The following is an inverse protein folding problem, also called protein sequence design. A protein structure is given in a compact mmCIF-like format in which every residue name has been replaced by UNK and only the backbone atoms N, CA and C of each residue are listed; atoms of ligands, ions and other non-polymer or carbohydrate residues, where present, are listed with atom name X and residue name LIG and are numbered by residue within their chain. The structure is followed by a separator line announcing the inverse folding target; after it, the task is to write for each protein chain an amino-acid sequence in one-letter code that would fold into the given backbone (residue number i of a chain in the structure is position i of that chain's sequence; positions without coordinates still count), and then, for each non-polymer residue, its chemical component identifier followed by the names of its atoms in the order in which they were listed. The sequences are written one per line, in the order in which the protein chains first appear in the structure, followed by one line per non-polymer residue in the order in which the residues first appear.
data_IF_629065930446
#
_entry.id   IF_629065930446
#
_cell.length_a   1.000
_cell.length_b   1.000
_cell.length_c   1.000
_cell.angle_alpha   90.00
_cell.angle_beta   90.00
_cell.angle_gamma   90.00
#
_symmetry.space_group_name_H-M   'P 1'
#
loop_
_entity.id
_entity.type
_entity.pdbx_description
1 polymer ?
#
# COMPACT_ATOMS: atom_id res chain seq x y z
N UNK A 1 12.40 -9.09 3.42
CA UNK A 1 11.70 -7.75 3.07
C UNK A 1 10.48 -7.57 3.59
N UNK A 2 9.23 -8.13 3.45
CA UNK A 2 7.94 -8.06 4.19
C UNK A 2 8.40 -7.42 5.61
N UNK A 3 8.53 -7.87 6.35
CA UNK A 3 8.13 -8.22 8.08
C UNK A 3 9.33 -6.84 8.37
N UNK A 4 10.43 -6.56 7.43
CA UNK A 4 11.48 -5.22 7.69
C UNK A 4 10.59 -3.93 7.41
N UNK A 5 9.88 -4.25 6.08
CA UNK A 5 9.19 -2.62 5.93
C UNK A 5 8.23 -2.67 6.41
N UNK A 6 7.20 -3.72 7.51
CA UNK A 6 6.39 -3.54 8.59
C UNK A 6 6.32 -3.17 9.07
N UNK A 7 7.77 -3.45 9.87
CA UNK A 7 8.59 -2.42 11.10
C UNK A 7 9.08 -1.18 11.19
N UNK A 8 9.17 -0.61 9.82
CA UNK A 8 10.37 0.51 9.31
C UNK A 8 11.26 0.71 9.43
N UNK A 9 11.96 -1.06 9.67
CA UNK A 9 13.43 -1.00 9.44
C UNK A 9 14.55 -0.69 8.04
N UNK A 10 14.15 0.63 7.59
CA UNK A 10 14.89 1.22 6.79
C UNK A 10 16.07 0.55 6.27
N UNK A 11 17.05 0.61 7.65
CA UNK A 11 18.75 -0.11 6.79
C UNK A 11 18.52 -1.48 6.83
N UNK A 12 17.94 -2.46 7.11
CA UNK A 12 17.26 -3.68 6.46
C UNK A 12 16.41 -4.03 5.31
N UNK A 13 15.92 -3.08 5.56
CA UNK A 13 15.36 -3.05 3.49
C UNK A 13 16.31 -3.01 2.61
N UNK A 14 17.58 -1.60 2.64
CA UNK A 14 18.53 -0.97 1.76
C UNK A 14 19.15 -2.58 1.76
N UNK A 15 19.60 -3.19 2.59
CA UNK A 15 20.37 -4.30 2.84
C UNK A 15 20.05 -5.54 1.93
N UNK A 16 18.75 -5.47 2.30
CA UNK A 16 18.25 -7.03 1.47
C UNK A 16 17.49 -6.65 0.10
N UNK A 17 17.75 -5.51 -0.46
CA UNK A 17 17.67 -4.72 -1.73
C UNK A 17 19.01 -5.16 -2.62
N UNK A 18 20.27 -4.45 -1.79
CA UNK A 18 21.55 -4.46 -2.12
C UNK A 18 21.76 -5.72 -2.31
N UNK A 19 20.96 -6.96 -1.36
CA UNK A 19 22.19 -8.11 -1.57
C UNK A 19 21.25 -9.25 -2.45
N UNK A 20 19.96 -8.57 -2.96
CA UNK A 20 19.18 -9.11 -4.26
C UNK A 20 18.53 -9.91 -4.49
N UNK A 21 18.31 -10.08 -2.56
CA UNK A 21 17.73 -11.70 -2.18
C UNK A 21 16.01 -11.80 -2.17
N UNK A 22 15.66 -10.82 -2.47
CA UNK A 22 13.98 -10.56 -2.34
C UNK A 22 13.41 -9.29 -3.77
N UNK A 23 12.97 -9.73 -5.15
CA UNK A 23 12.66 -9.08 -5.71
C UNK A 23 11.70 -7.95 -4.94
N UNK A 24 11.66 -6.60 -5.20
CA UNK A 24 11.55 -5.28 -4.48
C UNK A 24 9.14 -5.38 -4.40
N UNK A 25 9.06 -5.90 -5.68
CA UNK A 25 7.69 -6.12 -5.75
C UNK A 25 7.08 -7.60 -5.37
N UNK A 26 8.21 -8.44 -4.93
CA UNK A 26 7.69 -9.67 -4.01
C UNK A 26 6.78 -9.52 -2.95
N UNK A 27 5.65 -10.61 -3.20
CA UNK A 27 4.47 -10.61 -2.44
C UNK A 27 4.55 -11.39 -1.50
N UNK A 28 4.06 -11.28 -0.45
CA UNK A 28 4.44 -11.64 1.15
C UNK A 28 3.69 -13.55 0.90
N UNK A 29 4.62 -14.73 0.43
CA UNK A 29 4.49 -16.08 0.70
C UNK A 29 4.76 -16.61 2.16
N UNK A 30 4.13 -16.96 2.81
CA UNK A 30 4.47 -17.75 3.81
C UNK A 30 3.40 -19.06 4.37
N UNK A 31 4.23 -20.25 3.09
CA UNK A 31 3.97 -21.54 2.97
C UNK A 31 2.45 -22.42 3.39
N UNK A 32 1.68 -22.76 3.20
CA UNK A 32 0.61 -23.11 3.44
C UNK A 32 0.69 -24.42 3.99
N UNK A 33 1.97 -25.15 4.18
CA UNK A 33 2.31 -26.56 4.61
C UNK A 33 2.60 -26.50 6.06
N UNK A 34 2.90 -25.70 6.94
CA UNK A 34 3.27 -25.28 8.33
C UNK A 34 2.10 -25.15 9.43
N UNK A 35 0.91 -24.77 8.87
CA UNK A 35 0.05 -24.19 9.72
C UNK A 35 -1.17 -24.56 9.06
N UNK A 36 -1.78 -24.81 10.58
CA UNK A 36 -3.16 -26.16 10.58
C UNK A 36 -4.56 -25.06 9.87
N UNK A 37 -4.97 -25.03 9.16
CA UNK A 37 -5.99 -24.58 8.00
C UNK A 37 -7.08 -24.24 8.60
N UNK A 38 -7.34 -23.15 9.61
CA UNK A 38 -8.15 -22.37 10.59
C UNK A 38 -8.24 -20.75 10.92
N UNK A 39 -6.95 -20.44 10.42
CA UNK A 39 -6.66 -18.76 10.86
C UNK A 39 -5.26 -18.29 10.01
N UNK A 40 -5.02 -18.75 8.49
CA UNK A 40 -4.40 -17.59 7.79
C UNK A 40 -4.61 -17.03 6.31
N UNK A 41 -5.39 -15.88 6.66
CA UNK A 41 -5.83 -14.94 5.79
C UNK A 41 -4.31 -14.38 5.33
N UNK A 42 -4.25 -15.12 4.03
CA UNK A 42 -2.82 -14.30 3.47
C UNK A 42 -3.50 -13.29 2.62
N UNK A 43 -2.47 -11.95 2.37
CA UNK A 43 -3.27 -10.96 1.55
C UNK A 43 -2.40 -11.02 0.30
N UNK A 44 -1.25 -11.20 -0.14
CA UNK A 44 -0.68 -11.29 -1.32
C UNK A 44 0.08 -9.66 -1.21
N UNK A 45 0.57 -9.29 -0.28
CA UNK A 45 1.10 -7.68 -0.14
C UNK A 45 2.36 -7.79 -0.40
N UNK A 46 2.81 -6.36 -1.32
CA UNK A 46 4.22 -6.10 -1.59
C UNK A 46 4.92 -5.73 -0.35
N UNK A 47 6.29 -5.60 0.31
CA UNK A 47 6.80 -4.62 1.22
C UNK A 47 5.97 -3.40 0.99
N UNK A 48 5.99 -2.30 -0.05
CA UNK A 48 5.18 -1.12 -0.36
C UNK A 48 3.57 -1.31 0.64
N UNK A 49 3.10 -2.04 0.11
CA UNK A 49 1.69 -2.22 1.62
C UNK A 49 1.92 -2.16 2.47
N UNK A 50 2.88 -3.15 3.10
CA UNK A 50 2.80 -2.97 4.44
C UNK A 50 3.67 -1.13 4.90
N UNK A 51 4.65 -1.06 4.44
CA UNK A 51 5.07 0.35 4.78
C UNK A 51 4.19 1.21 4.66
N UNK A 52 3.37 1.21 3.55
CA UNK A 52 2.25 2.23 3.69
C UNK A 52 0.83 2.23 4.82
N UNK A 53 0.77 0.73 5.14
CA UNK A 53 -0.35 0.58 6.33
C UNK A 53 0.35 1.19 7.72
N UNK A 54 1.47 0.93 7.77
CA UNK A 54 2.21 1.38 9.13
C UNK A 54 2.64 2.74 9.27
N UNK A 55 2.89 3.23 8.03
CA UNK A 55 3.35 4.82 8.42
C UNK A 55 4.38 4.92 8.30
N UNK A 56 5.52 4.37 7.48
CA UNK A 56 7.05 4.00 6.97
C UNK A 56 7.48 4.95 6.30
N UNK A 57 6.99 6.48 5.44
CA UNK A 57 7.52 6.99 4.80
C UNK A 57 8.68 7.02 4.17
N UNK A 58 9.78 6.81 4.82
CA UNK A 58 11.09 6.42 4.71
C UNK A 58 11.39 4.89 3.90
N UNK A 59 11.12 4.31 4.53
CA UNK A 59 11.14 2.68 3.79
C UNK A 59 9.89 3.11 2.30
N UNK A 60 9.20 3.46 1.89
CA UNK A 60 8.25 3.87 1.29
C UNK A 60 9.00 4.90 0.07
N UNK A 61 9.94 5.64 0.43
CA UNK A 61 10.94 6.46 -0.53
C UNK A 61 11.84 5.58 -1.18
N UNK A 62 12.27 4.89 0.03
CA UNK A 62 13.06 3.63 -0.62
C UNK A 62 13.06 3.04 -1.29
N UNK A 63 12.30 2.34 -1.16
CA UNK A 63 11.11 1.23 -1.98
C UNK A 63 10.90 1.93 -3.35
N UNK A 64 10.15 2.95 -3.70
CA UNK A 64 9.93 3.66 -4.83
C UNK A 64 11.31 4.10 -5.73
N UNK A 65 12.80 4.60 -4.82
CA UNK A 65 14.20 4.51 -5.23
C UNK A 65 14.17 3.27 -6.20
N UNK A 66 13.40 2.40 -5.78
CA UNK A 66 14.10 1.04 -6.72
C UNK A 66 13.45 0.81 -7.51
N UNK A 67 12.21 1.85 -8.32
CA UNK A 67 11.01 2.02 -9.43
C UNK A 67 10.07 0.23 -8.83
N UNK A 68 10.00 0.22 -7.93
CA UNK A 68 8.76 -0.99 -7.74
C UNK A 68 7.41 -0.26 -8.06
N UNK A 69 6.59 -1.37 -8.36
CA UNK A 69 5.10 -1.25 -9.03
C UNK A 69 4.41 -0.94 -8.03
N UNK A 70 3.68 0.40 -7.87
CA UNK A 70 2.76 1.16 -7.50
C UNK A 70 1.35 0.89 -7.21
N UNK A 71 0.84 -0.15 -8.15
CA UNK A 71 -0.37 -0.46 -8.81
C UNK A 71 -0.66 -1.46 -8.25
N UNK A 72 0.27 -2.45 -7.53
CA UNK A 72 -0.20 -3.83 -7.45
C UNK A 72 -1.08 -3.99 -6.36
N UNK A 73 -1.89 -4.61 -6.35
CA UNK A 73 -2.81 -4.92 -5.49
C UNK A 73 -2.85 -6.20 -4.86
N UNK A 74 -3.23 -6.21 -3.39
CA UNK A 74 -3.33 -6.95 -2.58
C UNK A 74 -4.61 -8.53 -2.85
N UNK A 75 -4.86 -8.87 -2.17
CA UNK A 75 -6.34 -10.14 -2.09
C UNK A 75 -7.57 -9.48 -1.75
N UNK A 76 -7.42 -8.16 -1.46
CA UNK A 76 -8.73 -7.33 -1.57
C UNK A 76 -8.75 -6.09 -2.50
N UNK A 77 -7.97 -6.75 -3.79
CA UNK A 77 -7.62 -5.65 -4.88
C UNK A 77 -7.33 -4.18 -4.67
N UNK A 78 -6.76 -4.10 -3.27
CA UNK A 78 -6.08 -2.58 -2.73
C UNK A 78 -4.39 -2.28 -3.33
N UNK A 79 -4.65 -1.65 -3.48
CA UNK A 79 -2.80 -0.56 -3.50
C UNK A 79 -2.65 -0.10 -2.43
N UNK A 80 -1.55 0.11 -2.57
CA UNK A 80 -0.78 0.90 -1.37
C UNK A 80 -1.17 2.09 -0.88
N UNK A 81 -1.67 2.80 -1.70
CA UNK A 81 -1.87 3.81 -2.08
C UNK A 81 -3.27 3.90 -1.26
N UNK A 82 -4.72 3.09 -1.47
CA UNK A 82 -5.51 2.51 -0.49
C UNK A 82 -5.13 2.21 0.99
N UNK A 83 -4.22 1.46 1.04
CA UNK A 83 -3.69 0.52 2.20
C UNK A 83 -3.39 2.08 3.12
N UNK A 84 -2.39 3.12 2.59
CA UNK A 84 -2.16 4.44 3.52
C UNK A 84 -3.35 5.25 3.73
N UNK A 85 -4.25 5.14 2.83
CA UNK A 85 -5.74 6.29 2.98
C UNK A 85 -6.34 5.25 3.84
N UNK A 86 -6.49 3.97 3.74
CA UNK A 86 -7.28 3.21 4.89
C UNK A 86 -6.72 3.27 6.12
N UNK A 87 -5.26 3.31 6.48
CA UNK A 87 -4.78 3.55 7.79
C UNK A 87 -4.44 5.02 8.15
N UNK A 88 -4.92 5.93 7.74
CA UNK A 88 -4.63 7.54 7.83
C UNK A 88 -3.84 7.79 7.78
N UNK A 89 -2.07 6.78 6.93
CA UNK A 89 -0.67 7.12 6.72
C UNK A 89 -0.56 8.35 5.88
N UNK A 90 -0.83 9.66 5.77
CA UNK A 90 -1.02 10.91 5.20
C UNK A 90 -0.02 10.84 4.28
N UNK A 91 1.10 11.14 5.13
CA UNK A 91 2.14 11.03 4.45
C UNK A 91 2.99 10.11 3.41
N UNK A 92 2.77 8.72 4.00
CA UNK A 92 2.98 7.44 2.33
C UNK A 92 1.87 8.30 1.71
N UNK A 93 0.55 8.26 1.85
CA UNK A 93 -0.38 8.89 0.60
C UNK A 93 -0.01 9.48 -0.20
N UNK A 94 0.61 10.42 0.48
CA UNK A 94 1.13 11.80 -0.39
C UNK A 94 2.46 11.86 -1.42
N UNK A 95 3.48 11.20 -0.73
CA UNK A 95 4.69 10.20 -1.26
C UNK A 95 4.36 9.29 -2.88
N UNK A 96 3.46 8.34 -2.37
CA UNK A 96 2.91 7.71 -3.39
C UNK A 96 1.69 8.87 -4.60
N UNK A 97 1.05 9.61 -4.26
CA UNK A 97 0.40 10.36 -5.19
C UNK A 97 1.52 11.05 -6.00
N UNK A 98 2.55 11.76 -5.37
CA UNK A 98 3.51 12.12 -6.09
C UNK A 98 4.36 11.46 -6.98
N UNK A 99 4.59 10.34 -7.27
CA UNK A 99 5.18 9.21 -7.65
C UNK A 99 4.00 8.83 -8.69
N UNK A 100 2.98 9.48 -8.71
CA UNK A 100 2.25 8.70 -10.15
C UNK A 100 1.25 7.33 -9.48
N UNK A 101 1.13 6.88 -8.06
CA UNK A 101 0.37 5.96 -7.98
C UNK A 101 -1.61 6.38 -8.39
N UNK A 102 -1.76 5.37 -8.94
CA UNK A 102 -3.44 5.74 -9.24
C UNK A 102 -4.22 5.58 -8.05
N UNK A 103 -5.13 6.60 -8.07
CA UNK A 103 -5.95 6.64 -6.96
C UNK A 103 -7.22 6.73 -7.14
N UNK A 104 -7.52 5.67 -8.63
CA UNK A 104 -8.93 5.30 -9.05
C UNK A 104 -8.84 3.31 -9.05
N UNK A 105 -7.97 2.80 -8.55
CA UNK A 105 -8.04 1.23 -8.20
C UNK A 105 -9.26 1.33 -7.37
N UNK A 106 -10.05 0.70 -7.34
CA UNK A 106 -11.31 -0.17 -6.64
C UNK A 106 -11.29 -1.53 -5.84
N UNK A 107 -11.39 -1.44 -4.55
CA UNK A 107 -10.93 -2.97 -3.97
C UNK A 107 -12.78 -3.85 -4.73
N UNK A 108 -11.88 -4.76 -3.96
CA UNK A 108 -13.53 -6.08 -4.20
C UNK A 108 -14.90 -5.01 -3.84
N UNK A 109 -14.80 -4.66 -3.42
CA UNK A 109 -16.12 -3.76 -2.57
C UNK A 109 -16.76 -2.05 -3.31
N UNK A 110 -15.87 -2.16 -4.36
CA UNK A 110 -15.84 -0.90 -5.33
C UNK A 110 -15.37 0.40 -4.43
N UNK A 111 -14.45 0.44 -3.48
CA UNK A 111 -13.93 1.40 -2.62
C UNK A 111 -12.66 2.24 -3.56
N UNK A 112 -12.84 2.94 -3.44
CA UNK A 112 -11.20 4.13 -4.15
C UNK A 112 -10.78 4.39 -2.77
N UNK A 113 -9.63 4.81 -3.15
CA UNK A 113 -8.41 5.68 -2.03
C UNK A 113 -9.60 6.96 -1.25
N UNK A 114 -10.31 7.68 -2.37
CA UNK A 114 -10.96 8.63 -1.97
C UNK A 114 -12.02 8.02 -1.21
N UNK A 115 -12.63 7.34 -0.95
CA UNK A 115 -14.00 6.14 -0.42
C UNK A 115 -13.34 6.66 1.01
N UNK A 116 -12.06 5.63 1.17
CA UNK A 116 -11.46 5.80 2.64
C UNK A 116 -11.37 7.32 3.57
N UNK A 117 -10.65 8.25 2.70
CA UNK A 117 -10.62 9.44 2.67
C UNK A 117 -11.58 10.19 3.39
N UNK A 118 -12.67 9.95 3.02
CA UNK A 118 -14.20 10.37 3.44
C UNK A 118 -14.47 9.70 4.69
N UNK A 119 -14.10 8.17 4.91
CA UNK A 119 -14.94 7.21 5.68
C UNK A 119 -14.13 7.60 6.57
N UNK A 120 -12.46 7.90 6.88
CA UNK A 120 -11.73 8.50 7.61
C UNK A 120 -12.01 10.10 8.47
N UNK A 121 -12.89 10.76 7.70
CA UNK A 121 -12.74 12.04 7.73
C UNK A 121 -11.64 13.01 7.43
N UNK A 122 -10.19 12.82 7.06
CA UNK A 122 -9.83 12.82 6.11
C UNK A 122 -9.20 14.21 5.27
N UNK A 123 -10.05 15.32 5.68
CA UNK A 123 -10.09 16.88 5.24
C UNK A 123 -8.87 16.81 4.15
N UNK A 124 -7.74 16.47 4.61
CA UNK A 124 -6.41 16.54 4.04
C UNK A 124 -6.22 15.66 2.40
N UNK A 125 -6.59 14.83 3.19
CA UNK A 125 -6.21 13.33 2.12
C UNK A 125 -7.33 13.53 1.08
N UNK A 126 -8.68 13.96 1.32
CA UNK A 126 -9.86 14.10 0.62
C UNK A 126 -9.48 15.00 -0.63
N UNK A 127 -8.95 16.64 0.05
CA UNK A 127 -8.33 17.34 -0.84
C UNK A 127 -7.38 17.10 -1.76
N UNK A 128 -5.96 16.44 -0.90
CA UNK A 128 -5.03 15.86 -2.04
C UNK A 128 -5.42 14.93 -3.40
N UNK A 129 -6.21 14.25 -2.50
CA UNK A 129 -6.89 13.13 -3.99
C UNK A 129 -7.78 13.85 -4.88
N UNK A 130 -9.19 14.96 -4.31
CA UNK A 130 -8.92 15.43 -5.79
C UNK A 130 -8.36 16.27 -6.58
N UNK A 131 -6.88 17.38 -6.01
CA UNK A 131 -6.02 17.59 -6.48
C UNK A 131 -5.29 17.09 -7.46
N UNK A 132 -5.24 16.06 -7.09
CA UNK A 132 -4.43 14.55 -7.79
C UNK A 132 -5.67 14.12 -9.28
N UNK A 133 -6.56 15.04 -9.39
CA UNK A 133 -8.12 14.80 -10.30
C UNK A 133 -8.55 13.73 -10.07
N UNK A 134 -8.95 12.96 -8.91
CA UNK A 134 -9.43 12.32 -8.72
C UNK A 134 -11.26 12.44 -9.23
N UNK A 135 -11.65 11.22 -9.86
CA UNK A 135 -12.61 11.60 -10.80
C UNK A 135 -13.76 11.69 -9.38
N UNK A 136 -14.22 12.92 -9.32
CA UNK A 136 -15.52 12.79 -7.89
C UNK A 136 -16.87 11.48 -8.26
N UNK A 137 -16.95 11.69 -9.51
CA UNK A 137 -18.10 10.57 -9.66
C UNK A 137 -18.10 9.13 -9.31
N UNK A 138 -17.02 8.44 -9.16
CA UNK A 138 -16.84 7.25 -9.31
C UNK A 138 -18.10 6.51 -7.85
N UNK A 139 -18.61 5.71 -7.99
CA UNK A 139 -19.72 5.03 -7.62
C UNK A 139 -19.03 3.85 -6.70
N UNK A 140 -19.42 3.62 -5.50
CA UNK A 140 -19.12 2.28 -4.67
C UNK A 140 -20.49 1.35 -5.32
N UNK A 141 -19.97 -0.14 -4.79
CA UNK A 141 -21.11 -1.00 -5.49
C UNK A 141 -22.46 -1.22 -4.05
N UNK A 142 -22.79 -0.04 -3.44
CA UNK A 142 -23.72 0.22 -2.41
C UNK A 142 -24.78 0.69 -2.44
#
# INVERSE_FOLDING_TARGET
MHKAASAGDAAKVEEMLLLQKHGVDDRDKMNSALLAPKESFHFHRTALHLACANGHPEVVTLLLGRKCLLNLCDNENRTALVKAVQCQQEECAAILLDHGADPYVMDIDGNTALHYAVLGQNIAMVEKLISCMANIEVRNKV
#
